data_IF_829846927949
#
_entry.id   IF_829846927949
#
_cell.length_a   1.000
_cell.length_b   1.000
_cell.length_c   1.000
_cell.angle_alpha   90.00
_cell.angle_beta   90.00
_cell.angle_gamma   90.00
#
_symmetry.space_group_name_H-M   'P 1'
#
loop_
_entity.id
_entity.type
_entity.pdbx_description
1 polymer ?
#
# COMPACT_ATOMS: atom_id res chain seq x y z
N UNK A 1 -7.56 5.40 9.22
CA UNK A 1 -8.28 3.82 8.98
C UNK A 1 -8.32 2.44 9.76
N UNK A 2 -7.80 3.29 11.36
CA UNK A 2 -7.89 1.68 12.44
C UNK A 2 -7.47 2.53 13.72
N UNK A 3 -8.99 2.24 14.11
CA UNK A 3 -9.77 3.16 15.55
C UNK A 3 -8.47 3.07 16.60
N UNK A 4 -7.75 1.98 16.68
CA UNK A 4 -6.74 1.24 17.66
C UNK A 4 -5.60 2.18 17.99
N UNK A 5 -5.19 3.53 16.77
CA UNK A 5 -4.34 3.61 16.55
C UNK A 5 -4.88 5.41 16.33
N UNK A 6 -5.46 5.66 16.43
CA UNK A 6 -6.35 6.79 16.48
C UNK A 6 -7.17 6.77 17.93
N UNK A 7 -6.51 5.96 18.72
CA UNK A 7 -7.29 6.07 20.24
C UNK A 7 -8.38 5.90 20.72
N UNK A 8 -9.37 5.65 19.66
CA UNK A 8 -10.80 5.48 19.53
C UNK A 8 -11.39 6.33 20.45
N UNK A 9 -10.68 7.73 20.11
CA UNK A 9 -11.49 9.06 20.87
C UNK A 9 -12.70 9.60 20.64
N UNK A 10 -12.89 9.25 18.90
CA UNK A 10 -13.75 10.09 18.40
C UNK A 10 -14.89 8.82 17.42
N UNK A 11 -15.19 7.97 17.90
CA UNK A 11 -16.31 7.06 17.48
C UNK A 11 -17.51 7.38 16.49
N UNK A 12 -17.57 7.11 15.55
CA UNK A 12 -19.51 7.46 15.45
C UNK A 12 -20.92 6.63 15.72
N UNK A 13 -20.19 5.71 16.91
CA UNK A 13 -20.97 4.70 17.73
C UNK A 13 -21.02 4.70 19.01
N UNK A 14 -20.14 5.58 19.40
CA UNK A 14 -20.11 5.69 20.87
C UNK A 14 -21.14 6.37 21.26
N UNK A 15 -22.20 5.65 22.07
CA UNK A 15 -23.32 5.93 23.13
C UNK A 15 -22.77 7.00 23.55
N UNK A 16 -23.60 7.98 24.32
CA UNK A 16 -23.14 8.88 25.53
C UNK A 16 -22.19 9.24 25.40
N UNK A 17 -21.91 10.66 25.71
CA UNK A 17 -20.46 11.25 26.50
C UNK A 17 -19.20 11.15 26.04
N UNK A 18 -18.47 10.39 25.61
CA UNK A 18 -17.25 10.43 24.94
C UNK A 18 -16.98 11.53 24.03
N UNK A 19 -16.34 12.41 25.15
CA UNK A 19 -15.58 13.65 24.46
C UNK A 19 -14.94 13.59 23.51
N UNK A 20 -15.23 14.16 22.09
CA UNK A 20 -14.32 13.66 21.02
C UNK A 20 -12.88 14.73 21.20
N UNK A 21 -12.26 13.84 21.12
CA UNK A 21 -10.63 14.73 21.00
C UNK A 21 -10.16 14.12 20.32
N UNK A 22 -8.75 14.96 19.81
CA UNK A 22 -8.07 14.53 18.54
C UNK A 22 -7.29 13.34 18.73
N UNK A 23 -6.84 12.65 19.94
CA UNK A 23 -6.19 11.04 20.33
C UNK A 23 -5.08 10.89 19.32
N UNK A 24 -5.45 9.84 18.68
CA UNK A 24 -3.80 9.62 17.46
C UNK A 24 -3.73 10.70 16.50
N UNK A 25 -4.18 10.94 15.86
CA UNK A 25 -4.63 12.17 14.96
C UNK A 25 -3.85 13.20 14.72
N UNK A 26 -3.23 13.68 13.41
CA UNK A 26 -2.83 14.85 13.31
C UNK A 26 -3.31 16.38 14.25
N UNK A 27 -2.58 16.74 14.35
CA UNK A 27 -2.80 18.49 15.07
C UNK A 27 -3.19 19.60 13.62
N UNK A 28 -2.20 19.33 12.84
CA UNK A 28 -2.33 19.74 11.30
C UNK A 28 -2.32 19.04 10.40
N UNK A 29 -3.21 19.20 9.79
CA UNK A 29 -3.01 18.32 8.24
C UNK A 29 -2.24 18.89 6.63
N UNK A 30 -1.55 19.24 6.06
CA UNK A 30 -1.10 20.09 5.02
C UNK A 30 -1.55 18.99 3.44
N UNK A 31 -2.60 19.46 2.86
CA UNK A 31 -2.78 19.20 1.52
C UNK A 31 -2.45 19.44 0.59
N UNK A 32 -1.53 18.55 0.22
CA UNK A 32 -0.80 18.97 -0.77
C UNK A 32 -1.09 18.69 -1.93
N UNK A 33 -0.99 19.57 -2.88
CA UNK A 33 -1.11 19.66 -4.71
C UNK A 33 -0.10 19.39 -5.91
N UNK A 34 1.37 20.08 -4.90
CA UNK A 34 2.37 20.49 -5.53
C UNK A 34 3.94 19.83 -4.88
N UNK A 35 4.80 19.42 -5.49
CA UNK A 35 6.28 18.98 -4.68
C UNK A 35 6.95 20.07 -3.66
N UNK A 36 6.78 21.91 -4.34
CA UNK A 36 7.16 22.64 -3.42
C UNK A 36 5.97 22.57 -1.96
N UNK A 37 5.03 22.40 -2.11
CA UNK A 37 4.54 22.57 -0.85
C UNK A 37 5.07 21.69 0.28
N UNK A 38 5.20 20.08 -0.64
CA UNK A 38 6.42 18.92 0.47
C UNK A 38 7.65 19.60 0.90
N UNK A 39 8.39 20.16 0.04
CA UNK A 39 9.41 20.55 0.24
C UNK A 39 9.28 21.83 1.74
N UNK A 40 8.06 22.62 1.69
CA UNK A 40 7.89 23.90 2.53
C UNK A 40 7.74 22.78 3.86
N UNK A 41 7.02 21.63 3.87
CA UNK A 41 6.35 21.37 4.81
C UNK A 41 7.73 20.53 5.55
N UNK A 42 8.67 19.77 4.82
CA UNK A 42 9.50 19.34 5.12
C UNK A 42 10.94 20.35 6.16
N UNK A 43 10.79 21.41 4.86
CA UNK A 43 11.59 22.44 5.70
C UNK A 43 11.32 23.35 7.16
N UNK A 44 9.94 23.86 6.91
CA UNK A 44 8.99 23.73 8.22
C UNK A 44 9.17 23.12 9.42
N UNK A 45 8.74 21.65 9.01
CA UNK A 45 8.97 20.36 10.03
C UNK A 45 10.06 20.54 10.87
N UNK A 46 11.13 20.74 9.88
CA UNK A 46 12.58 20.06 10.66
C UNK A 46 13.00 21.83 11.24
N UNK A 47 12.67 23.27 10.66
CA UNK A 47 12.75 24.53 11.37
C UNK A 47 12.34 24.40 12.61
N UNK A 48 11.06 23.69 12.74
CA UNK A 48 10.15 24.02 14.31
C UNK A 48 10.47 23.07 15.05
N UNK A 49 11.62 21.83 14.69
CA UNK A 49 11.17 20.79 15.85
C UNK A 49 10.22 19.29 15.84
N UNK A 50 9.18 19.83 14.69
CA UNK A 50 7.60 19.01 14.76
C UNK A 50 8.27 18.07 14.03
N UNK A 51 7.55 16.91 14.54
CA UNK A 51 7.25 15.36 13.98
C UNK A 51 6.33 15.53 12.31
N UNK A 52 7.35 15.19 11.32
CA UNK A 52 6.43 14.76 10.26
C UNK A 52 6.10 13.59 10.46
N UNK A 53 4.85 13.29 10.09
CA UNK A 53 4.01 11.96 9.51
C UNK A 53 3.33 12.12 8.13
N UNK A 54 3.33 10.94 7.12
CA UNK A 54 3.38 11.04 5.98
C UNK A 54 2.54 10.30 5.72
N UNK A 55 0.96 10.40 5.56
CA UNK A 55 -0.34 10.06 4.89
C UNK A 55 -0.26 10.19 3.56
N UNK A 56 -1.01 8.74 3.29
CA UNK A 56 -1.78 8.64 1.77
C UNK A 56 -3.15 7.86 2.15
N UNK A 57 -3.57 6.59 1.64
CA UNK A 57 -4.85 6.71 2.22
C UNK A 57 -5.14 6.23 3.29
N UNK A 58 -4.18 5.90 4.40
CA UNK A 58 -4.43 5.56 5.58
C UNK A 58 -4.81 4.01 6.49
N UNK A 59 -4.14 2.85 4.67
CA UNK A 59 -3.97 1.72 5.10
C UNK A 59 -2.95 1.10 5.70
N UNK A 60 -2.25 1.67 6.83
CA UNK A 60 -1.23 1.54 7.20
C UNK A 60 -1.96 0.77 8.43
N UNK A 61 -1.79 -0.72 8.54
CA UNK A 61 -2.40 -1.67 9.47
C UNK A 61 -1.27 -1.65 10.70
N UNK A 62 0.01 -0.61 11.15
CA UNK A 62 1.08 -0.73 11.80
C UNK A 62 0.82 0.78 12.58
N UNK A 63 -0.28 2.04 12.23
CA UNK A 63 -0.38 3.24 12.64
C UNK A 63 1.48 4.13 12.13
N UNK A 64 1.59 3.31 11.47
CA UNK A 64 2.42 4.50 10.22
C UNK A 64 1.94 5.83 10.05
N UNK A 65 1.31 5.90 9.35
CA UNK A 65 0.65 7.10 8.98
C UNK A 65 -0.90 7.75 9.74
N UNK A 66 -0.40 7.53 10.48
CA UNK A 66 -0.71 8.40 12.38
C UNK A 66 0.07 8.31 13.19
N UNK A 67 -0.27 10.40 13.76
CA UNK A 67 0.42 10.50 14.61
C UNK A 67 0.15 12.43 14.90
N UNK A 68 0.67 13.01 15.43
CA UNK A 68 0.40 14.18 15.73
C UNK A 68 1.69 14.82 14.70
N UNK A 69 1.03 15.56 13.93
CA UNK A 69 1.92 16.39 13.11
C UNK A 69 1.79 15.53 11.35
N UNK A 70 0.51 15.11 11.23
CA UNK A 70 0.72 14.10 9.70
C UNK A 70 0.57 14.90 8.63
N UNK A 71 0.98 14.65 7.80
CA UNK A 71 0.83 15.31 6.49
C UNK A 71 0.15 14.68 5.79
N UNK A 72 -1.14 14.79 4.73
CA UNK A 72 -2.42 14.30 4.50
C UNK A 72 -1.95 14.89 2.65
N UNK A 73 -1.45 14.17 1.39
CA UNK A 73 -1.35 14.23 0.31
C UNK A 73 -2.87 13.44 -0.46
N UNK A 74 -3.17 13.71 -1.01
CA UNK A 74 -4.38 12.84 -2.29
C UNK A 74 -3.34 12.13 -3.14
N UNK A 75 -3.65 11.09 -2.85
CA UNK A 75 -3.05 9.87 -3.43
C UNK A 75 -3.91 9.14 -4.57
N UNK A 76 -3.50 8.75 -5.58
CA UNK A 76 -3.72 7.50 -6.74
C UNK A 76 -3.73 6.31 -5.46
N UNK A 77 -5.08 6.03 -6.10
CA UNK A 77 -5.75 4.76 -5.53
C UNK A 77 -6.00 3.52 -6.12
N UNK A 78 -5.73 2.42 -6.07
CA UNK A 78 -5.73 1.38 -6.52
C UNK A 78 -6.72 1.17 -7.93
N UNK A 79 -8.14 1.42 -7.52
CA UNK A 79 -8.81 1.80 -8.65
C UNK A 79 -9.14 2.58 -9.79
N UNK A 80 -8.43 4.05 -9.59
CA UNK A 80 -8.24 4.79 -10.42
C UNK A 80 -6.90 4.49 -11.12
N UNK A 81 -5.94 3.73 -10.84
CA UNK A 81 -5.09 3.37 -11.78
C UNK A 81 -5.29 2.25 -12.43
N UNK A 82 -6.13 1.30 -11.94
CA UNK A 82 -7.00 0.58 -12.86
C UNK A 82 -7.36 1.01 -14.05
N UNK A 83 -8.71 1.92 -13.64
CA UNK A 83 -9.53 2.63 -14.95
C UNK A 83 -8.84 2.86 -15.89
N UNK A 84 -7.67 4.14 -15.13
CA UNK A 84 -6.68 4.99 -16.37
C UNK A 84 -5.72 3.98 -17.08
N UNK A 85 -5.58 2.90 -16.71
CA UNK A 85 -4.38 2.01 -17.60
C UNK A 85 -5.61 0.98 -18.40
N UNK A 86 -6.76 0.44 -17.98
CA UNK A 86 -7.92 0.31 -18.76
C UNK A 86 -8.09 0.89 -20.16
N UNK A 87 -8.36 2.31 -20.39
CA UNK A 87 -8.73 3.18 -20.88
C UNK A 87 -7.35 3.33 -21.97
N UNK A 88 -6.47 2.97 -21.66
CA UNK A 88 -5.30 3.14 -22.47
C UNK A 88 -4.37 2.09 -23.36
N UNK A 89 -5.46 0.74 -22.93
CA UNK A 89 -5.21 -1.05 -23.49
C UNK A 89 -3.73 -1.35 -22.19
N UNK A 90 -3.43 -0.81 -21.51
CA UNK A 90 -2.83 -1.75 -20.25
C UNK A 90 -3.26 -2.18 -19.01
N UNK A 91 -2.02 -3.04 -18.37
CA UNK A 91 -2.88 -3.57 -17.11
C UNK A 91 -1.74 -3.27 -16.28
N UNK A 92 -1.38 -2.54 -15.34
CA UNK A 92 -0.29 -2.14 -14.16
C UNK A 92 -0.33 -3.47 -13.06
N UNK A 93 0.85 -4.27 -12.74
CA UNK A 93 0.94 -5.01 -11.47
C UNK A 93 0.81 -4.59 -10.25
N UNK A 94 -0.24 -4.09 -9.99
CA UNK A 94 -0.50 -3.05 -8.36
C UNK A 94 -1.94 -4.19 -7.63
N UNK A 95 -2.28 -3.43 -6.46
CA UNK A 95 -3.24 -3.69 -5.93
C UNK A 95 -4.50 -3.40 -6.74
N UNK A 96 -5.65 -4.31 -6.50
CA UNK A 96 -6.82 -4.77 -7.06
C UNK A 96 -7.80 -5.43 -6.97
N UNK A 97 -8.95 -5.43 -6.88
CA UNK A 97 -10.07 -6.02 -6.20
C UNK A 97 -10.15 -5.92 -4.67
N UNK A 98 -8.68 -6.69 -3.97
CA UNK A 98 -8.67 -7.03 -2.44
C UNK A 98 -8.32 -5.78 -1.88
N UNK A 99 -7.99 -4.68 -2.50
CA UNK A 99 -8.01 -3.51 -1.72
C UNK A 99 -8.20 -1.97 -2.68
N UNK A 100 -9.19 -2.08 -3.13
CA UNK A 100 -9.50 -0.48 -4.37
C UNK A 100 -9.22 0.67 -3.46
N UNK A 101 -8.68 0.70 -2.68
CA UNK A 101 -9.21 2.57 -2.24
C UNK A 101 -6.90 2.26 -1.90
N UNK A 102 -7.12 1.22 -1.48
CA UNK A 102 -5.17 1.58 -1.30
C UNK A 102 -4.21 2.26 -2.40
N UNK A 103 -3.74 3.05 -1.64
CA UNK A 103 -2.58 3.97 -1.97
C UNK A 103 -1.61 3.30 -2.89
N UNK A 104 -1.03 3.27 -4.42
CA UNK A 104 -0.61 2.30 -4.68
C UNK A 104 1.16 3.23 -4.59
N UNK A 105 1.37 4.22 -4.95
CA UNK A 105 2.60 4.86 -4.75
C UNK A 105 3.08 5.17 -2.97
N UNK A 106 2.10 4.74 -2.03
CA UNK A 106 2.70 4.32 -0.91
C UNK A 106 3.05 3.41 -0.22
N UNK A 107 3.03 3.14 0.94
CA UNK A 107 3.22 1.98 1.65
C UNK A 107 3.34 0.54 1.14
N UNK A 108 2.05 0.32 0.64
CA UNK A 108 1.97 -0.76 -0.31
C UNK A 108 3.02 -0.91 -1.39
N UNK A 109 3.22 -0.42 -2.25
CA UNK A 109 4.47 -0.04 -3.57
C UNK A 109 5.79 -0.67 -2.62
N UNK A 110 6.17 0.53 -1.50
CA UNK A 110 7.81 1.03 -1.32
C UNK A 110 7.62 -0.11 -0.20
N UNK A 111 6.97 -1.11 0.43
CA UNK A 111 6.86 -2.34 0.89
C UNK A 111 7.27 -3.75 -0.01
N UNK A 112 7.01 -3.75 -1.08
CA UNK A 112 7.26 -4.77 -1.82
C UNK A 112 5.69 -4.79 -3.33
N UNK A 113 4.41 -4.71 -2.26
CA UNK A 113 2.91 -5.08 -3.40
C UNK A 113 2.96 -6.11 -3.97
N UNK A 114 1.75 -6.79 -2.74
CA UNK A 114 1.44 -8.17 -3.76
C UNK A 114 0.60 -7.58 -4.65
N UNK A 115 0.32 -8.39 -5.95
CA UNK A 115 -1.20 -8.52 -6.85
C UNK A 115 -1.05 -9.84 -7.38
N UNK A 116 -2.87 -9.83 -8.09
CA UNK A 116 -2.88 -11.16 -8.14
C UNK A 116 -1.96 -11.52 -9.63
N UNK A 117 -1.07 -10.76 -9.94
CA UNK A 117 -0.22 -10.52 -10.79
C UNK A 117 0.78 -10.97 -11.02
N UNK A 118 1.34 -11.48 -9.62
CA UNK A 118 2.53 -11.24 -8.60
C UNK A 118 3.37 -12.74 -9.04
N UNK A 119 2.45 -13.58 -9.17
CA UNK A 119 3.02 -14.80 -9.73
C UNK A 119 3.53 -14.80 -11.23
N UNK A 120 3.43 -13.96 -12.03
CA UNK A 120 3.48 -13.93 -13.18
C UNK A 120 4.66 -12.88 -13.47
N UNK A 121 4.66 -11.84 -12.88
CA UNK A 121 5.32 -10.71 -13.42
C UNK A 121 6.15 -10.11 -12.11
N UNK A 122 6.54 -10.96 -10.74
CA UNK A 122 6.85 -10.58 -9.74
C UNK A 122 6.21 -9.25 -9.16
N UNK A 123 6.58 -8.95 -7.41
CA UNK A 123 5.88 -8.17 -6.90
C UNK A 123 5.91 -6.81 -7.92
N UNK A 124 4.66 -5.95 -6.86
CA UNK A 124 4.77 -4.49 -7.76
C UNK A 124 6.16 -3.83 -7.40
N UNK A 125 6.50 -3.70 -6.90
CA UNK A 125 8.25 -3.19 -6.78
C UNK A 125 9.27 -3.20 -7.89
N UNK A 126 8.71 -4.56 -8.58
CA UNK A 126 10.05 -4.69 -9.02
C UNK A 126 9.38 -4.66 -10.66
N UNK A 127 8.68 -3.78 -11.04
CA UNK A 127 7.68 -2.84 -12.14
C UNK A 127 8.54 -1.50 -12.08
N UNK A 128 9.06 -0.96 -10.52
CA UNK A 128 9.20 0.50 -10.53
C UNK A 128 10.67 0.69 -11.51
N UNK A 129 10.45 1.80 -12.31
CA UNK A 129 11.54 2.25 -13.45
C UNK A 129 12.13 3.25 -12.26
N UNK A 130 11.11 4.20 -12.20
CA UNK A 130 11.83 5.25 -11.31
C UNK A 130 11.09 6.18 -10.33
N UNK A 131 11.67 6.77 -9.44
CA UNK A 131 11.11 7.48 -8.22
C UNK A 131 11.20 8.44 -8.23
N UNK A 132 10.65 9.90 -7.89
CA UNK A 132 10.20 11.38 -7.48
C UNK A 132 10.27 11.17 -6.14
N UNK A 133 11.41 11.84 -5.85
CA UNK A 133 11.71 11.85 -3.95
C UNK A 133 11.89 13.08 -3.54
N UNK A 134 11.10 13.66 -2.33
CA UNK A 134 11.62 14.75 -2.29
C UNK A 134 12.12 14.18 -0.79
N UNK A 135 13.34 14.44 -0.36
CA UNK A 135 14.81 14.26 0.86
C UNK A 135 14.40 14.63 2.61
N UNK A 136 14.69 14.36 3.43
CA UNK A 136 14.81 14.85 4.40
C UNK A 136 15.19 16.35 4.93
N UNK A 137 16.62 16.81 4.10
CA UNK A 137 17.19 18.28 3.90
C UNK A 137 16.51 19.01 2.49
N UNK A 138 15.21 18.46 1.91
CA UNK A 138 13.71 19.02 1.07
C UNK A 138 14.49 19.15 -0.50
N UNK A 139 15.71 18.22 -0.63
CA UNK A 139 16.52 17.77 -2.11
C UNK A 139 15.18 17.33 -2.74
N UNK A 140 14.60 17.99 -3.81
CA UNK A 140 13.97 17.22 -4.58
C UNK A 140 14.73 16.46 -6.12
N UNK A 141 14.31 15.20 -5.85
CA UNK A 141 15.00 14.65 -6.82
C UNK A 141 14.74 13.54 -8.04
N UNK A 142 14.63 12.80 -8.78
CA UNK A 142 14.62 11.29 -9.82
C UNK A 142 15.21 10.34 -9.41
N UNK A 143 15.27 9.70 -8.81
CA UNK A 143 16.20 8.38 -8.69
C UNK A 143 15.54 7.37 -9.50
N UNK A 144 16.62 6.76 -10.14
CA UNK A 144 16.91 5.52 -11.18
C UNK A 144 17.68 4.43 -10.50
N UNK A 145 17.69 3.42 -10.88
CA UNK A 145 18.96 2.47 -10.91
C UNK A 145 20.58 2.86 -11.30
N UNK A 146 20.36 3.87 -12.38
CA UNK A 146 21.74 4.01 -12.98
C UNK A 146 21.90 5.55 -12.13
N UNK A 147 21.51 6.13 -11.71
CA UNK A 147 21.63 7.67 -11.35
C UNK A 147 22.10 7.51 -9.92
N UNK A 148 21.37 6.85 -8.94
CA UNK A 148 20.89 6.55 -7.57
C UNK A 148 20.61 5.52 -7.08
N UNK A 149 21.22 4.07 -7.43
CA UNK A 149 21.31 2.96 -7.13
C UNK A 149 21.03 2.86 -5.52
N UNK A 150 21.41 3.25 -5.10
CA UNK A 150 21.23 2.83 -3.45
C UNK A 150 20.35 3.45 -2.71
N UNK A 151 19.96 4.99 -3.03
CA UNK A 151 18.53 5.27 -2.94
C UNK A 151 17.62 4.62 -3.32
N UNK A 152 17.55 4.32 -4.68
CA UNK A 152 16.41 3.79 -5.57
C UNK A 152 16.58 2.22 -4.86
N UNK A 153 17.55 1.52 -4.66
CA UNK A 153 17.12 0.28 -3.43
C UNK A 153 16.43 0.29 -2.00
N UNK A 154 17.04 1.29 -1.81
CA UNK A 154 16.35 1.41 -0.15
C UNK A 154 14.92 1.48 -0.54
N UNK A 155 14.33 2.57 -1.34
CA UNK A 155 12.82 2.99 -1.77
C UNK A 155 11.93 1.54 -2.28
N UNK A 156 12.80 0.68 -2.48
CA UNK A 156 12.39 -0.58 -3.42
C UNK A 156 12.42 -1.61 -2.00
N UNK A 157 11.57 -1.18 -0.71
CA UNK A 157 11.27 -2.54 -0.18
C UNK A 157 11.61 -2.30 1.08
N UNK A 158 12.13 -0.91 2.10
CA UNK A 158 12.51 -0.59 3.31
C UNK A 158 10.66 0.15 3.89
N UNK A 159 10.26 0.00 3.19
CA UNK A 159 8.52 0.78 3.40
C UNK A 159 8.41 1.56 3.38
N UNK A 160 7.13 2.53 3.16
CA UNK A 160 7.10 4.08 2.79
C UNK A 160 7.40 5.26 3.73
N UNK A 161 7.72 6.60 3.11
CA UNK A 161 8.23 7.50 4.38
C UNK A 161 9.91 7.92 5.33
N UNK A 162 10.15 6.37 5.10
CA UNK A 162 11.52 6.21 5.60
C UNK A 162 12.91 7.30 5.30
N UNK A 163 12.75 6.96 4.18
CA UNK A 163 14.09 7.58 3.22
C UNK A 163 13.79 8.67 2.49
N UNK A 164 12.61 9.14 2.30
CA UNK A 164 11.99 9.72 2.07
C UNK A 164 10.33 10.40 1.52
N UNK A 165 9.53 11.20 1.18
CA UNK A 165 8.27 10.87 0.23
C UNK A 165 8.69 11.26 -1.20
N UNK A 166 7.92 10.34 -1.37
CA UNK A 166 7.91 9.55 -3.23
C UNK A 166 6.39 10.27 -3.09
N UNK A 167 6.66 11.26 -4.63
CA UNK A 167 5.67 11.86 -4.90
C UNK A 167 5.29 11.48 -6.39
N UNK A 168 6.29 10.91 -7.14
CA UNK A 168 6.06 10.15 -8.38
C UNK A 168 6.53 8.11 -8.58
N UNK A 169 5.73 8.16 -9.15
CA UNK A 169 6.79 6.32 -9.72
C UNK A 169 6.16 6.11 -10.94
N UNK A 170 7.03 5.94 -11.76
CA UNK A 170 7.17 5.75 -13.30
C UNK A 170 7.51 4.07 -13.08
N UNK A 171 6.46 3.29 -13.11
CA UNK A 171 6.33 2.09 -13.33
C UNK A 171 6.06 0.89 -14.50
N UNK A 172 6.90 0.05 -15.15
CA UNK A 172 6.26 -0.57 -16.36
C UNK A 172 4.45 -1.13 -16.11
N UNK A 173 4.20 -1.30 -17.10
CA UNK A 173 2.82 -1.75 -17.43
C UNK A 173 2.60 -2.93 -18.51
N UNK A 174 1.82 -3.53 -18.31
CA UNK A 174 1.52 -4.92 -19.59
C UNK A 174 0.37 -4.82 -20.64
N UNK A 175 0.46 -4.99 -21.66
CA UNK A 175 -0.81 -5.52 -22.23
C UNK A 175 -1.99 -5.99 -21.72
N UNK A 176 -3.43 -5.52 -22.07
CA UNK A 176 -4.40 -6.35 -21.49
C UNK A 176 -4.36 -7.62 -21.28
N UNK A 177 -4.54 -8.41 -20.88
CA UNK A 177 -4.08 -9.98 -20.60
C UNK A 177 -5.82 -10.30 -20.14
N UNK A 178 -6.04 -11.35 -20.68
CA UNK A 178 -7.62 -12.29 -19.87
C UNK A 178 -7.36 -12.97 -18.68
N UNK A 179 -7.75 -12.85 -17.66
CA UNK A 179 -7.89 -13.75 -16.54
C UNK A 179 -9.07 -14.43 -16.28
N UNK A 180 -8.43 -15.29 -15.78
CA UNK A 180 -9.71 -16.28 -15.28
C UNK A 180 -9.66 -16.76 -13.94
N UNK A 181 -10.86 -16.49 -13.50
CA UNK A 181 -11.10 -16.73 -11.47
C UNK A 181 -11.68 -18.12 -11.52
N UNK A 182 -11.24 -18.89 -10.80
CA UNK A 182 -11.88 -20.22 -10.25
C UNK A 182 -12.02 -20.13 -8.54
N UNK A 183 -13.06 -20.23 -8.16
CA UNK A 183 -13.83 -19.88 -6.76
C UNK A 183 -13.99 -21.37 -6.38
N UNK A 184 -13.08 -21.95 -5.07
CA UNK A 184 -13.01 -23.10 -4.56
C UNK A 184 -13.10 -22.68 -2.88
N UNK A 185 -14.31 -23.74 -2.50
CA UNK A 185 -14.95 -23.38 -1.13
C UNK A 185 -15.15 -24.81 -0.60
N UNK A 186 -14.00 -24.96 0.87
CA UNK A 186 -14.26 -26.47 1.48
C UNK A 186 -14.41 -25.97 2.99
N UNK A 187 -15.38 -26.62 3.83
CA UNK A 187 -15.67 -26.51 5.16
C UNK A 187 -15.72 -27.39 5.86
N UNK A 188 -15.70 -27.71 7.30
CA UNK A 188 -16.28 -28.94 8.28
C UNK A 188 -17.47 -29.18 8.15
N UNK A 189 -18.00 -29.84 8.60
CA UNK A 189 -19.33 -30.70 8.51
C UNK A 189 -19.52 -31.85 9.01
N UNK A 190 -20.70 -32.44 8.96
CA UNK A 190 -21.62 -33.84 9.82
C UNK A 190 -20.29 -34.71 9.75
N UNK A 191 -19.66 -34.98 7.70
CA UNK A 191 -18.98 -36.03 7.45
C UNK A 191 -17.68 -35.31 7.60
N UNK A 192 -17.17 -34.34 7.45
CA UNK A 192 -15.89 -33.70 7.31
C UNK A 192 -15.36 -33.22 8.75
N UNK A 193 -14.39 -34.06 9.36
CA UNK A 193 -13.97 -33.22 11.00
C UNK A 193 -13.05 -32.21 10.19
N UNK A 194 -12.50 -31.59 11.92
CA UNK A 194 -11.66 -30.14 11.83
C UNK A 194 -10.51 -30.95 11.14
N UNK A 195 -9.77 -32.09 11.79
CA UNK A 195 -8.78 -32.57 11.17
C UNK A 195 -8.43 -33.53 9.61
N UNK A 196 -9.31 -33.81 8.91
CA UNK A 196 -9.69 -33.97 7.48
C UNK A 196 -9.83 -32.36 6.81
N UNK A 197 -10.46 -31.43 7.61
CA UNK A 197 -10.50 -29.97 6.97
C UNK A 197 -9.38 -29.87 6.91
N UNK A 198 -8.42 -29.64 8.07
CA UNK A 198 -6.65 -29.04 8.05
C UNK A 198 -5.85 -29.98 7.32
N UNK A 199 -6.17 -31.56 7.09
CA UNK A 199 -5.13 -32.27 6.00
C UNK A 199 -5.22 -32.10 5.03
N UNK A 200 -6.59 -31.46 4.27
CA UNK A 200 -7.11 -31.02 3.03
C UNK A 200 -6.57 -29.51 2.96
N UNK A 201 -6.65 -28.92 3.80
CA UNK A 201 -6.07 -27.29 3.73
C UNK A 201 -4.30 -27.56 3.50
N UNK A 202 -3.44 -28.68 3.98
CA UNK A 202 -1.91 -28.76 4.20
C UNK A 202 -2.19 -29.49 2.55
N UNK A 203 -2.80 -30.28 1.88
CA UNK A 203 -2.70 -30.48 0.92
C UNK A 203 -2.75 -29.68 -0.41
N UNK A 204 -3.50 -28.55 0.11
CA UNK A 204 -3.93 -27.48 -0.74
C UNK A 204 -2.35 -26.53 -0.94
N UNK A 205 -2.26 -26.33 0.27
CA UNK A 205 -0.78 -25.61 0.24
C UNK A 205 0.59 -26.12 -0.42
N UNK A 206 0.36 -27.30 -0.17
CA UNK A 206 1.48 -28.60 -0.39
C UNK A 206 1.71 -27.92 -2.15
N UNK A 207 0.22 -27.82 -2.90
CA UNK A 207 0.41 -27.69 -4.50
C UNK A 207 0.47 -26.23 -4.65
N UNK A 208 0.65 -25.59 -3.95
CA UNK A 208 0.58 -24.01 -4.20
C UNK A 208 2.08 -23.55 -5.03
N UNK A 209 2.75 -24.16 -4.52
CA UNK A 209 4.74 -23.80 -5.31
C UNK A 209 4.04 -23.90 -6.64
N UNK A 210 3.47 -25.31 -7.34
CA UNK A 210 3.47 -25.29 -8.51
C UNK A 210 2.33 -24.61 -9.03
N UNK A 211 1.47 -24.11 -8.73
CA UNK A 211 0.61 -23.35 -9.74
C UNK A 211 1.05 -21.80 -9.28
N UNK A 212 1.41 -21.53 -8.11
CA UNK A 212 2.70 -20.50 -8.42
C UNK A 212 3.74 -20.46 -9.78
N UNK A 213 4.62 -21.45 -9.61
CA UNK A 213 5.44 -21.46 -11.23
C UNK A 213 4.27 -21.47 -12.29
N UNK A 214 3.27 -21.99 -12.50
CA UNK A 214 2.57 -21.83 -13.68
C UNK A 214 1.66 -19.93 -13.66
N UNK A 215 2.33 -19.29 -12.69
CA UNK A 215 1.73 -18.33 -12.94
C UNK A 215 0.45 -18.25 -12.32
N UNK A 216 -0.11 -18.74 -11.34
CA UNK A 216 -1.15 -18.68 -10.84
C UNK A 216 -1.04 -17.93 -9.63
N UNK A 217 -2.22 -17.00 -9.17
CA UNK A 217 -2.10 -17.10 -7.84
C UNK A 217 -3.27 -17.23 -6.78
N UNK A 218 -3.40 -17.58 -5.81
CA UNK A 218 -4.98 -17.62 -4.94
C UNK A 218 -4.86 -16.32 -3.83
N UNK A 219 -6.02 -16.19 -3.56
CA UNK A 219 -6.50 -15.65 -2.72
C UNK A 219 -7.29 -16.52 -1.41
N UNK A 220 -7.37 -16.70 -0.16
CA UNK A 220 -7.57 -17.38 0.59
C UNK A 220 -8.54 -16.26 1.86
N UNK A 221 -9.77 -16.30 1.05
CA UNK A 221 -10.35 -16.34 2.27
C UNK A 221 -11.00 -16.65 3.76
N UNK A 222 -10.83 -16.45 4.59
CA UNK A 222 -11.61 -16.55 5.74
C UNK A 222 -12.60 -16.29 6.16
N UNK A 223 -13.59 -16.59 6.27
CA UNK A 223 -15.35 -16.20 6.41
C UNK A 223 -15.80 -16.69 7.84
#
# INVERSE_FOLDING_TARGET
>A
MWPPYEGRTCLPIAADEILCTLGGYPSYVVNVSTVAQIQLAVNFARENGLRLVVKNTGHDYRGKSVGAGAFDGGWVQGEELYRKAKEVGFTPVSVRGEGQTVGVAGVYLLGGGHSLLSSKYRLSIYQVLALQVVLANGTFMTVTEETDPDVFWALRGAGGSTFGIVTSVISAVYPQTGVTVSTSSFSTGPNVTADAFWDGFRTYLDHFPAHAEFGNQFTVNQR
#
